data_IF_711067077014
#
_entry.id   IF_711067077014
#
_cell.length_a   1.000
_cell.length_b   1.000
_cell.length_c   1.000
_cell.angle_alpha   90.00
_cell.angle_beta   90.00
_cell.angle_gamma   90.00
#
_symmetry.space_group_name_H-M   'P 1'
#
loop_
_entity.id
_entity.type
_entity.pdbx_description
1 polymer ?
#
# COMPACT_ATOMS: atom_id res chain seq x y z
N UNK A 1 -10.51 5.26 -11.13
CA UNK A 1 -8.40 3.95 -11.85
C UNK A 1 -8.58 2.52 -10.82
N UNK A 2 -7.92 1.85 -11.66
CA UNK A 2 -8.02 0.45 -11.56
C UNK A 2 -6.61 0.09 -10.97
N UNK A 3 -6.24 -1.23 -10.79
CA UNK A 3 -4.79 -1.96 -10.60
C UNK A 3 -3.95 -1.59 -11.60
N UNK A 4 -3.39 -1.23 -12.77
CA UNK A 4 -3.27 -1.60 -13.99
C UNK A 4 -2.54 0.27 -14.02
N UNK A 5 -3.24 1.39 -13.87
CA UNK A 5 -3.34 2.73 -13.39
C UNK A 5 -2.10 2.81 -12.37
N UNK A 6 -2.85 2.00 -10.83
CA UNK A 6 -1.92 2.05 -10.07
C UNK A 6 -0.39 1.68 -10.02
N UNK A 7 -0.37 0.40 -10.87
CA UNK A 7 1.29 0.60 -10.73
C UNK A 7 1.94 1.29 -11.92
N UNK A 8 1.31 1.91 -12.82
CA UNK A 8 1.66 3.32 -13.62
C UNK A 8 1.93 4.38 -12.78
N UNK A 9 1.42 4.53 -12.15
CA UNK A 9 1.12 6.27 -11.14
C UNK A 9 2.55 5.70 -10.12
N UNK A 10 2.55 4.54 -9.80
CA UNK A 10 4.10 3.97 -9.10
C UNK A 10 4.88 3.97 -9.65
N UNK A 11 5.01 3.18 -10.38
CA UNK A 11 6.33 3.32 -11.59
C UNK A 11 6.60 4.43 -11.66
N UNK A 12 5.89 5.26 -12.64
CA UNK A 12 6.26 6.82 -13.00
C UNK A 12 7.01 7.48 -11.30
N UNK A 13 6.33 7.51 -10.67
CA UNK A 13 6.65 8.58 -9.59
C UNK A 13 8.10 7.62 -9.15
N UNK A 14 8.22 6.63 -8.67
CA UNK A 14 9.34 5.62 -8.35
C UNK A 14 10.43 5.95 -9.72
N UNK A 15 10.47 5.89 -10.66
CA UNK A 15 11.70 6.55 -11.72
C UNK A 15 12.26 7.38 -11.79
N UNK A 16 11.31 8.29 -11.23
CA UNK A 16 11.86 10.14 -11.24
C UNK A 16 12.70 10.12 -9.61
N UNK A 17 12.75 8.72 -9.34
CA UNK A 17 13.52 9.16 -7.65
C UNK A 17 15.13 8.60 -8.17
N UNK A 18 15.74 9.60 -7.02
CA UNK A 18 17.32 9.58 -7.75
C UNK A 18 17.82 8.21 -7.24
N UNK A 19 18.28 7.75 -7.72
CA UNK A 19 19.29 5.83 -7.93
C UNK A 19 18.14 5.45 -7.76
N UNK A 20 17.04 5.09 -8.25
CA UNK A 20 15.94 4.38 -8.54
C UNK A 20 16.59 3.29 -9.34
N UNK A 21 16.20 1.76 -9.36
CA UNK A 21 16.09 0.99 -10.32
C UNK A 21 15.02 -0.08 -9.85
N UNK A 22 14.31 -0.74 -11.20
CA UNK A 22 14.01 -1.87 -11.30
C UNK A 22 14.28 -3.25 -11.29
N UNK A 23 14.52 -4.12 -10.66
CA UNK A 23 15.21 -5.14 -10.63
C UNK A 23 13.70 -6.93 -10.90
N UNK A 24 14.30 -7.54 -11.34
CA UNK A 24 13.08 -8.72 -11.43
C UNK A 24 13.55 -10.07 -10.88
N UNK A 25 13.80 -10.24 -9.77
CA UNK A 25 14.23 -11.60 -9.13
C UNK A 25 13.61 -12.30 -9.01
N UNK A 26 12.65 -12.39 -9.19
CA UNK A 26 11.18 -13.62 -9.12
C UNK A 26 10.58 -13.58 -10.27
N UNK A 27 10.99 -13.27 -11.10
CA UNK A 27 11.15 -12.99 -12.81
C UNK A 27 10.54 -12.07 -13.18
N UNK A 28 9.94 -11.77 -14.82
CA UNK A 28 9.14 -11.12 -15.12
C UNK A 28 7.61 -10.15 -14.59
N UNK A 29 6.93 -10.93 -13.70
CA UNK A 29 5.64 -10.73 -13.51
C UNK A 29 5.92 -9.82 -11.76
N UNK A 30 6.96 -9.77 -11.42
CA UNK A 30 7.46 -9.15 -10.13
C UNK A 30 8.73 -7.87 -10.58
N UNK A 31 8.22 -6.59 -10.42
CA UNK A 31 8.90 -5.53 -10.05
C UNK A 31 9.31 -4.93 -8.87
N UNK A 32 10.34 -5.57 -8.80
CA UNK A 32 11.54 -5.17 -7.33
C UNK A 32 12.26 -3.81 -7.47
N UNK A 33 11.60 -2.71 -6.97
CA UNK A 33 11.93 -1.16 -6.69
C UNK A 33 13.12 -0.92 -5.70
N UNK A 34 14.30 -0.42 -5.85
CA UNK A 34 15.19 -0.78 -5.03
C UNK A 34 16.43 0.70 -5.27
N UNK A 35 16.50 1.28 -4.14
CA UNK A 35 17.77 2.32 -3.86
C UNK A 35 19.08 1.94 -3.21
N UNK A 36 19.86 1.87 -3.78
CA UNK A 36 21.42 1.18 -3.20
C UNK A 36 21.39 -0.17 -2.74
N UNK A 37 20.54 -0.81 -3.66
CA UNK A 37 20.27 -2.22 -3.56
C UNK A 37 19.25 -2.61 -2.48
N UNK A 38 18.92 -1.54 -1.76
CA UNK A 38 17.49 -1.73 -0.68
C UNK A 38 16.39 -1.13 -1.57
N UNK A 39 15.29 -2.65 -1.54
CA UNK A 39 13.87 -2.87 -1.85
C UNK A 39 13.01 -1.57 -1.02
N UNK A 40 12.09 -0.38 -1.21
CA UNK A 40 11.40 0.24 -1.21
C UNK A 40 9.98 0.23 -1.58
N UNK A 41 10.24 -0.47 -3.12
CA UNK A 41 8.45 -1.28 -3.62
C UNK A 41 8.69 -2.28 -4.44
N UNK A 42 7.52 -2.83 -4.66
CA UNK A 42 7.14 -3.95 -5.09
C UNK A 42 6.14 -3.69 -6.00
N UNK A 43 6.03 -4.08 -7.22
CA UNK A 43 4.14 -4.73 -7.74
C UNK A 43 4.35 -6.35 -8.25
N UNK A 44 3.35 -6.56 -8.06
CA UNK A 44 2.63 -7.51 -8.36
C UNK A 44 1.27 -7.67 -8.59
N UNK A 45 0.43 -8.87 -8.83
CA UNK A 45 -0.61 -9.46 -9.02
C UNK A 45 -1.25 -10.32 -8.15
N UNK A 46 -2.58 -10.44 -7.28
CA UNK A 46 -2.30 -11.00 -6.28
C UNK A 46 -2.79 -12.56 -6.89
N UNK A 47 -2.56 -13.75 -6.58
CA UNK A 47 -2.44 -14.96 -7.29
C UNK A 47 -4.00 -15.29 -7.25
N UNK A 48 -4.46 -16.03 -8.11
CA UNK A 48 -5.72 -16.19 -9.09
C UNK A 48 -7.02 -16.69 -7.70
N UNK A 49 -6.58 -17.07 -6.48
CA UNK A 49 -7.52 -17.35 -5.43
C UNK A 49 -7.22 -16.06 -4.56
N UNK A 50 -6.85 -14.90 -4.96
CA UNK A 50 -6.41 -13.83 -3.81
C UNK A 50 -5.58 -14.26 -2.36
N UNK A 51 -5.72 -13.12 -1.66
CA UNK A 51 -5.16 -12.91 -0.45
C UNK A 51 -6.01 -13.09 0.33
N UNK A 52 -5.38 -14.07 1.70
CA UNK A 52 -6.20 -13.50 2.75
C UNK A 52 -6.15 -12.69 3.54
N UNK A 53 -5.55 -12.25 3.11
CA UNK A 53 -5.19 -10.38 4.33
C UNK A 53 -5.60 -9.34 3.51
N UNK A 54 -5.58 -9.52 1.82
CA UNK A 54 -6.22 -8.33 1.23
C UNK A 54 -7.45 -8.89 0.43
N UNK A 55 -8.72 -7.78 0.72
CA UNK A 55 -9.64 -8.04 0.20
C UNK A 55 -10.20 -7.26 -1.33
N UNK A 56 -9.23 -8.25 -2.13
CA UNK A 56 -9.78 -7.68 -3.27
C UNK A 56 -9.47 -9.15 -4.30
N UNK A 57 -10.05 -8.85 -5.51
CA UNK A 57 -10.14 -10.54 -6.37
C UNK A 57 -8.81 -10.95 -7.01
N UNK A 58 -8.89 -12.10 -6.90
CA UNK A 58 -7.28 -12.88 -7.79
C UNK A 58 -7.50 -11.99 -8.76
N UNK A 59 -5.81 -12.14 -9.05
CA UNK A 59 -4.99 -11.54 -10.54
C UNK A 59 -5.03 -10.00 -10.48
N UNK A 60 -5.45 -9.48 -9.47
CA UNK A 60 -5.75 -7.87 -9.14
C UNK A 60 -4.06 -7.34 -8.60
N UNK A 61 -3.84 -6.20 -9.64
CA UNK A 61 -2.84 -5.57 -9.53
C UNK A 61 -2.39 -5.00 -8.45
N UNK A 62 -1.19 -4.51 -7.86
CA UNK A 62 -1.08 -4.61 -5.82
C UNK A 62 0.26 -3.88 -6.50
N UNK A 63 0.34 -3.04 -5.34
CA UNK A 63 2.01 -2.27 -5.10
C UNK A 63 1.62 -2.71 -3.63
N UNK A 64 3.34 -2.88 -3.72
CA UNK A 64 3.79 -2.68 -1.56
C UNK A 64 5.00 -1.94 -1.17
N UNK A 65 4.42 -1.35 -0.33
CA UNK A 65 5.66 -0.50 -0.07
C UNK A 65 6.19 -0.51 1.59
N UNK A 66 7.18 0.14 1.60
CA UNK A 66 7.43 0.02 3.03
C UNK A 66 6.87 1.92 3.63
N UNK A 67 6.39 1.34 4.69
CA UNK A 67 6.44 2.35 5.50
C UNK A 67 7.03 2.19 7.38
N UNK A 68 6.70 3.48 7.93
CA UNK A 68 7.17 3.54 8.96
C UNK A 68 5.79 2.69 10.11
N UNK A 69 6.44 2.19 11.56
CA UNK A 69 5.24 1.01 12.01
C UNK A 69 4.17 1.70 12.42
N UNK A 70 4.60 2.85 12.70
CA UNK A 70 3.16 4.23 13.22
C UNK A 70 2.49 4.90 11.86
N UNK A 71 2.69 4.82 11.16
CA UNK A 71 2.03 4.97 9.53
C UNK A 71 1.58 3.64 8.93
N UNK A 72 2.17 2.75 8.62
CA UNK A 72 1.53 1.41 8.44
C UNK A 72 0.63 1.03 9.09
N UNK A 73 0.03 1.30 10.54
CA UNK A 73 -1.28 1.28 10.95
C UNK A 73 -2.23 2.61 11.06
N UNK A 74 -1.79 3.75 10.79
CA UNK A 74 -2.77 4.80 10.39
C UNK A 74 -3.06 4.71 8.85
N UNK A 75 -2.20 4.33 8.24
CA UNK A 75 -3.01 4.34 6.67
C UNK A 75 -3.68 2.98 6.53
N UNK A 76 -3.68 2.38 7.14
CA UNK A 76 -5.04 0.96 7.32
C UNK A 76 -6.05 1.15 8.18
N UNK A 77 -6.39 2.00 9.27
CA UNK A 77 -7.46 2.55 9.73
C UNK A 77 -7.87 3.46 8.96
N UNK A 78 -7.11 4.67 7.91
CA UNK A 78 -7.77 5.97 7.24
C UNK A 78 -8.01 5.01 6.09
N UNK A 79 -7.56 4.36 5.25
CA UNK A 79 -7.88 3.59 3.71
C UNK A 79 -8.28 2.73 3.78
N UNK A 80 -9.71 2.04 3.12
CA UNK A 80 -10.00 0.87 3.17
C UNK A 80 -9.52 -0.05 1.69
N UNK A 81 -8.61 0.57 0.98
CA UNK A 81 -7.87 -0.12 0.39
C UNK A 81 -6.09 -0.16 0.25
N UNK A 82 -5.70 0.01 2.22
CA UNK A 82 -4.65 0.05 2.40
C UNK A 82 -4.77 -1.37 3.41
N UNK A 83 -4.23 -3.05 3.04
CA UNK A 83 -3.93 -4.12 3.83
C UNK A 83 -2.46 -3.86 4.28
N UNK A 84 -2.83 -4.85 5.18
CA UNK A 84 -1.17 -5.34 5.68
C UNK A 84 -0.16 -6.30 4.52
N UNK A 85 1.18 -5.71 4.48
CA UNK A 85 1.94 -6.52 3.39
C UNK A 85 2.12 -7.96 3.12
N UNK A 86 1.34 -8.00 1.96
CA UNK A 86 1.53 -9.47 1.14
C UNK A 86 2.90 -9.76 1.25
N UNK A 87 2.83 -11.15 1.33
CA UNK A 87 4.11 -11.61 1.56
C UNK A 87 5.42 -11.20 2.47
N UNK A 88 5.43 -9.58 3.12
CA UNK A 88 6.52 -9.30 3.22
C UNK A 88 6.06 -8.86 4.98
N UNK A 89 6.73 -8.00 5.81
CA UNK A 89 6.69 -8.27 6.86
C UNK A 89 5.57 -7.11 7.51
N UNK A 90 4.38 -7.04 7.82
CA UNK A 90 3.25 -6.36 8.05
C UNK A 90 3.69 -5.03 8.59
N UNK A 91 4.75 -5.62 9.81
CA UNK A 91 4.91 -3.72 10.29
C UNK A 91 5.58 -2.79 9.95
N UNK A 92 6.04 -3.35 9.02
CA UNK A 92 6.50 -2.18 7.93
C UNK A 92 6.51 -2.29 6.50
N UNK A 93 5.82 -2.89 6.19
CA UNK A 93 4.67 -3.47 4.50
C UNK A 93 3.42 -3.09 4.44
N UNK A 94 2.85 -2.16 3.64
CA UNK A 94 1.64 -2.08 3.42
C UNK A 94 1.36 -2.02 1.84
N UNK A 95 0.18 -3.38 1.45
CA UNK A 95 -0.37 -3.76 -0.10
C UNK A 95 -1.51 -2.22 -0.38
N UNK A 96 -1.17 -1.96 -1.52
CA UNK A 96 -2.37 -0.89 -1.96
C UNK A 96 -2.95 -1.65 -2.70
N UNK A 97 -4.29 -1.76 -3.17
CA UNK A 97 -4.61 -1.93 -4.03
C UNK A 97 -5.33 -0.56 -4.54
N UNK A 98 -6.09 -0.60 -5.85
CA UNK A 98 -7.18 0.44 -6.10
C UNK A 98 -8.28 0.26 -5.97
N UNK A 99 -8.90 1.35 -4.99
CA UNK A 99 -10.17 1.72 -4.41
C UNK A 99 -11.37 0.80 -4.95
N UNK A 100 -11.90 1.00 -6.73
CA UNK A 100 -12.46 0.26 -7.59
C UNK A 100 -12.59 -1.35 -7.31
N UNK A 101 -11.46 -2.07 -6.71
CA UNK A 101 -11.04 -3.37 -6.82
C UNK A 101 -11.23 -3.86 -5.56
N UNK A 102 -11.55 -3.33 -4.48
CA UNK A 102 -11.61 -3.63 -2.77
C UNK A 102 -12.92 -4.30 -3.09
N UNK A 103 -12.73 -5.43 -2.42
CA UNK A 103 -14.26 -6.37 -2.73
C UNK A 103 -14.30 -6.13 -1.20
N UNK A 104 -15.97 -5.70 -0.50
CA UNK A 104 -16.51 -5.66 0.65
C UNK A 104 -16.07 -7.17 1.29
N UNK A 105 -16.01 -6.89 2.16
CA UNK A 105 -15.65 -8.24 2.94
C UNK A 105 -17.06 -8.86 3.23
N UNK A 106 -17.49 -10.06 2.50
CA UNK A 106 -18.10 -10.50 2.79
C UNK A 106 -18.21 -10.74 4.76
N UNK A 107 -18.81 -10.08 5.41
CA UNK A 107 -18.93 -10.09 6.52
C UNK A 107 -20.08 -11.52 7.07
N UNK A 108 -19.55 -13.03 6.69
CA UNK A 108 -19.62 -13.81 7.38
C UNK A 108 -18.64 -14.90 7.77
N UNK A 109 -18.02 -14.84 8.68
CA UNK A 109 -17.66 -16.28 8.94
C UNK A 109 -18.84 -16.36 10.76
N UNK A 110 -19.32 -17.67 11.17
CA UNK A 110 -19.88 -18.26 11.80
C UNK A 110 -19.08 -18.35 12.96
N UNK A 111 -19.37 -17.79 14.51
CA UNK A 111 -19.02 -18.46 15.49
C UNK A 111 -17.71 -18.66 16.25
N UNK A 112 -17.66 -17.85 17.34
CA UNK A 112 -16.85 -17.88 18.55
C UNK A 112 -17.49 -16.92 19.05
N UNK A 113 -17.34 -17.80 20.65
CA UNK A 113 -18.20 -17.90 21.42
C UNK A 113 -18.59 -15.83 22.66
N UNK A 114 -19.36 -15.74 22.88
CA UNK A 114 -19.52 -14.77 23.96
C UNK A 114 -19.57 -12.99 23.67
N UNK A 115 -20.85 -12.32 23.22
CA UNK A 115 -21.42 -11.11 23.08
C UNK A 115 -22.60 -11.06 24.69
N UNK A 116 -21.69 -10.37 25.90
CA UNK A 116 -23.19 -9.79 26.29
C UNK A 116 -24.02 -8.11 25.85
N UNK A 117 -25.32 -8.55 25.71
CA UNK A 117 -26.26 -7.47 24.93
C UNK A 117 -25.91 -6.20 25.21
N UNK A 118 -26.03 -5.36 24.37
CA UNK A 118 -26.52 -3.88 24.20
C UNK A 118 -27.26 -3.73 23.38
N UNK A 119 -28.79 -3.01 23.76
CA UNK A 119 -29.77 -2.87 23.10
C UNK A 119 -29.84 -1.27 22.43
N UNK A 120 -30.54 -0.84 21.41
CA UNK A 120 -30.40 -0.11 20.41
C UNK A 120 -30.41 1.57 20.27
N UNK A 121 -29.51 2.23 19.66
CA UNK A 121 -29.88 3.93 18.78
C UNK A 121 -29.15 4.57 18.20
N UNK A 122 -29.03 5.12 17.41
CA UNK A 122 -30.31 5.36 16.33
C UNK A 122 -30.05 5.30 14.82
N UNK A 123 -30.92 5.24 14.35
CA UNK A 123 -31.14 5.90 12.84
C UNK A 123 -30.94 6.74 12.19
N UNK A 124 -29.62 6.70 11.54
CA UNK A 124 -29.30 8.03 10.64
C UNK A 124 -27.64 7.80 10.70
N UNK A 125 -27.18 6.76 9.89
CA UNK A 125 -25.43 6.90 9.41
C UNK A 125 -25.70 7.60 8.07
N UNK A 126 -24.94 8.41 7.58
CA UNK A 126 -24.69 8.65 6.24
C UNK A 126 -24.15 7.74 5.68
N UNK A 127 -24.31 7.34 4.34
CA UNK A 127 -23.43 6.59 3.23
C UNK A 127 -22.51 7.16 3.44
N UNK A 128 -21.17 6.66 4.09
CA UNK A 128 -19.68 7.02 4.62
C UNK A 128 -18.91 6.16 3.86
N UNK A 129 -19.35 5.98 2.26
CA UNK A 129 -18.00 5.31 1.08
C UNK A 129 -17.87 6.99 0.73
N UNK A 130 -16.44 7.65 1.80
CA UNK A 130 -15.98 8.44 1.51
C UNK A 130 -14.83 7.79 -0.15
N UNK A 131 -15.67 7.87 -0.97
CA UNK A 131 -15.06 8.19 -2.34
C UNK A 131 -13.75 9.53 -2.37
N UNK A 132 -12.65 9.28 -1.91
CA UNK A 132 -11.51 9.68 -2.55
C UNK A 132 -11.73 10.05 -4.05
N UNK A 133 -11.50 11.37 -4.31
CA UNK A 133 -11.84 11.87 -5.76
C UNK A 133 -10.22 11.19 -6.35
N UNK A 134 -10.48 11.00 -7.42
CA UNK A 134 -9.43 10.25 -8.58
C UNK A 134 -8.14 10.83 -8.39
N UNK A 135 -8.25 12.38 -8.56
CA UNK A 135 -6.68 13.37 -8.43
C UNK A 135 -5.84 13.04 -6.60
N UNK A 136 -7.20 12.80 -5.68
CA UNK A 136 -6.55 12.71 -4.12
C UNK A 136 -5.82 11.32 -4.67
N UNK A 137 -6.44 10.21 -4.78
CA UNK A 137 -5.76 9.12 -4.97
C UNK A 137 -4.58 8.89 -5.59
N UNK A 138 -4.24 9.31 -6.78
CA UNK A 138 -3.14 9.51 -7.51
C UNK A 138 -2.22 10.24 -6.14
N UNK A 139 -2.12 11.37 -5.84
CA UNK A 139 -1.32 12.16 -5.24
C UNK A 139 -0.96 11.29 -3.96
N UNK A 140 -1.92 10.45 -3.36
CA UNK A 140 -1.43 9.79 -2.30
C UNK A 140 -0.84 8.30 -2.65
N UNK A 141 -0.82 8.08 -3.95
CA UNK A 141 -0.01 6.71 -4.35
C UNK A 141 1.06 7.49 -4.38
N UNK A 142 1.41 8.68 -5.62
CA UNK A 142 2.76 9.28 -5.42
C UNK A 142 3.20 9.39 -3.39
N UNK A 143 3.03 10.23 -3.25
CA UNK A 143 3.48 9.85 -1.75
C UNK A 143 3.40 9.10 -0.90
N UNK A 144 2.76 8.33 -1.03
CA UNK A 144 3.39 6.65 -0.81
C UNK A 144 4.74 6.13 -0.93
N UNK A 145 5.06 6.19 -2.23
CA UNK A 145 6.31 6.02 -2.81
C UNK A 145 7.26 6.87 -2.46
N UNK A 146 7.03 8.26 -2.42
CA UNK A 146 8.36 8.74 -1.88
C UNK A 146 8.31 8.58 -0.26
N UNK A 147 7.73 8.64 0.47
CA UNK A 147 7.62 8.35 1.93
C UNK A 147 8.68 6.90 2.22
N UNK A 148 8.17 5.79 1.27
CA UNK A 148 8.73 4.22 1.41
C UNK A 148 10.03 4.94 0.77
N UNK A 149 10.49 5.57 -0.17
CA UNK A 149 11.99 5.42 -0.64
C UNK A 149 12.55 6.13 0.65
N UNK A 150 12.17 7.35 0.77
CA UNK A 150 13.01 8.15 2.11
C UNK A 150 12.94 7.19 3.11
N UNK A 151 11.89 6.27 3.97
CA UNK A 151 11.88 5.39 4.68
C UNK A 151 13.51 4.79 4.58
N UNK A 152 13.91 4.52 3.55
CA UNK A 152 14.92 3.43 2.94
C UNK A 152 15.97 4.20 3.28
N UNK A 153 15.83 5.19 2.69
CA UNK A 153 17.17 5.99 2.14
C UNK A 153 17.43 6.46 3.43
N UNK A 154 16.76 6.73 4.71
CA UNK A 154 16.76 7.04 6.21
C UNK A 154 17.57 6.18 6.60
N UNK A 155 17.83 5.27 6.42
CA UNK A 155 18.05 3.80 6.72
C UNK A 155 19.56 3.21 6.48
N UNK A 156 20.17 4.42 5.19
CA UNK A 156 21.32 3.76 4.61
C UNK A 156 22.55 4.55 5.29
N UNK A 157 23.76 3.90 5.19
CA UNK A 157 24.86 4.91 5.66
C UNK A 157 25.00 5.93 4.72
N UNK A 158 25.43 7.18 5.87
CA UNK A 158 25.11 8.56 5.09
C UNK A 158 25.89 8.37 3.98
N UNK A 159 27.26 8.24 3.27
CA UNK A 159 28.44 7.89 2.27
C UNK A 159 27.15 7.35 0.96
N UNK A 160 26.19 6.72 1.26
CA UNK A 160 25.63 5.97 0.05
C UNK A 160 23.85 6.38 0.47
N UNK A 161 23.78 7.33 1.11
CA UNK A 161 22.26 8.32 0.40
C UNK A 161 22.47 8.79 -0.80
N UNK A 162 21.65 9.04 -1.35
CA UNK A 162 21.67 9.91 -2.58
C UNK A 162 20.91 11.04 -2.84
N UNK A 163 20.47 11.18 -1.86
CA UNK A 163 19.78 12.65 -1.25
C UNK A 163 19.86 12.57 0.29
N UNK A 164 19.65 13.65 0.55
CA UNK A 164 19.16 14.30 2.10
C UNK A 164 17.70 13.74 2.76
N UNK A 165 17.92 12.73 3.12
CA UNK A 165 16.32 12.34 3.41
C UNK A 165 15.26 13.26 4.08
N UNK A 166 15.99 14.25 5.18
CA UNK A 166 15.49 15.54 6.19
C UNK A 166 15.00 16.29 5.09
N UNK A 167 15.68 16.49 3.80
CA UNK A 167 15.35 17.60 3.06
C UNK A 167 14.40 16.87 1.88
N UNK A 168 14.55 16.10 1.47
CA UNK A 168 14.27 15.63 0.14
C UNK A 168 12.74 15.28 0.13
N UNK A 169 11.89 15.61 -0.84
CA UNK A 169 10.36 15.62 -0.69
C UNK A 169 9.45 16.66 0.54
N UNK A 170 10.18 18.07 0.67
CA UNK A 170 9.36 19.00 1.62
C UNK A 170 9.46 20.62 0.69
N UNK A 171 9.28 20.25 -0.24
CA UNK A 171 8.70 21.56 -1.07
C UNK A 171 6.95 21.22 -2.04
#
# INVERSE_FOLDING_TARGET
>A
MDGARLQRISRDAALELPAAEITHPFGPEWDVFKVAGKMFMLHHRLPDHGAKDVDAPGGTAIIVVKAEPGDAHALRRAHPFVFPGYHLNKKHWVTVVAPGEVTAADSDSPDDDARPQQSPAPDGAPDAVTGIDEIAFEDLVRHLVFDSYRNVVLGLPKAKQPVDPMRFGSD
#
